data_IF_534406073473
#
_entry.id   IF_534406073473
#
_cell.length_a   1.000
_cell.length_b   1.000
_cell.length_c   1.000
_cell.angle_alpha   90.00
_cell.angle_beta   90.00
_cell.angle_gamma   90.00
#
_symmetry.space_group_name_H-M   'P 1'
#
loop_
_entity.id
_entity.type
_entity.pdbx_description
1 polymer ?
#
# COMPACT_ATOMS: atom_id res chain seq x y z
N UNK A 1 -5.44 -12.43 -3.77
CA UNK A 1 -4.25 -12.07 -3.82
C UNK A 1 -3.81 -11.40 -5.32
N UNK A 2 -3.54 -9.83 -5.94
CA UNK A 2 -3.36 -9.53 -6.55
C UNK A 2 -2.42 -9.66 -7.40
N UNK A 3 -2.32 -10.19 -8.54
CA UNK A 3 -1.16 -10.34 -9.66
C UNK A 3 -0.02 -9.67 -9.58
N UNK A 4 -0.43 -7.87 -9.18
CA UNK A 4 0.20 -7.09 -9.23
C UNK A 4 1.23 -6.99 -8.20
N UNK A 5 0.77 -6.95 -6.99
CA UNK A 5 0.84 -7.65 -5.37
C UNK A 5 1.79 -8.85 -5.73
N UNK A 6 1.63 -10.12 -6.22
CA UNK A 6 2.22 -11.08 -6.42
C UNK A 6 3.56 -11.19 -6.94
N UNK A 7 3.25 -10.36 -7.75
CA UNK A 7 4.96 -10.10 -8.57
C UNK A 7 5.59 -8.90 -7.77
N UNK A 8 5.30 -8.24 -7.21
CA UNK A 8 6.18 -7.37 -6.60
C UNK A 8 6.75 -8.38 -5.73
N UNK A 9 6.37 -9.10 -4.74
CA UNK A 9 7.11 -9.61 -3.87
C UNK A 9 7.85 -10.56 -4.74
N UNK A 10 7.90 -11.45 -5.93
CA UNK A 10 8.91 -11.58 -6.56
C UNK A 10 10.36 -10.98 -7.38
N UNK A 11 9.79 -10.17 -7.21
CA UNK A 11 10.38 -9.29 -7.82
C UNK A 11 11.46 -8.44 -6.45
N UNK A 12 11.16 -8.25 -5.60
CA UNK A 12 11.59 -7.62 -4.12
C UNK A 12 13.05 -8.49 -3.90
N UNK A 13 14.30 -7.41 -4.04
CA UNK A 13 15.27 -7.57 -3.69
C UNK A 13 15.41 -7.92 -2.00
N UNK A 14 16.37 -8.54 -1.50
CA UNK A 14 16.76 -9.03 -0.01
C UNK A 14 17.16 -7.28 0.84
N UNK A 15 17.48 -6.55 0.21
CA UNK A 15 17.77 -5.13 0.60
C UNK A 15 16.57 -4.26 0.79
N UNK A 16 14.85 -4.51 0.41
CA UNK A 16 14.10 -4.44 0.06
C UNK A 16 12.96 -5.08 0.90
N UNK A 17 13.68 -5.93 1.71
CA UNK A 17 12.36 -7.39 1.75
C UNK A 17 11.75 -6.16 2.89
N UNK A 18 10.29 -6.11 2.88
CA UNK A 18 9.45 -5.69 3.69
C UNK A 18 8.06 -6.17 3.87
N UNK A 19 7.18 -6.07 4.34
CA UNK A 19 5.83 -6.27 4.26
C UNK A 19 5.36 -5.58 2.92
N UNK A 20 4.48 -6.58 2.17
CA UNK A 20 4.06 -5.72 1.24
C UNK A 20 2.41 -6.45 1.24
N UNK A 21 1.58 -5.38 1.41
CA UNK A 21 0.14 -5.54 1.80
C UNK A 21 -0.51 -6.03 0.67
N UNK A 22 -1.17 -7.50 1.10
CA UNK A 22 -2.32 -8.37 0.13
C UNK A 22 -3.27 -7.93 0.31
N UNK A 23 -3.96 -7.03 -0.33
CA UNK A 23 -4.92 -6.50 -0.38
C UNK A 23 -5.74 -6.25 -2.46
N UNK A 24 -6.62 -6.24 -2.56
CA UNK A 24 -7.05 -6.39 -3.79
C UNK A 24 -7.74 -4.64 -4.56
N UNK A 25 -7.81 -3.78 -5.58
CA UNK A 25 -8.65 -3.22 -6.11
C UNK A 25 -9.96 -3.26 -5.86
N UNK A 26 -10.27 -2.51 -5.05
CA UNK A 26 -12.30 -2.18 -4.87
C UNK A 26 -12.00 -3.16 -3.31
N UNK A 27 -10.72 -3.22 -2.30
CA UNK A 27 -10.96 -3.43 -0.87
C UNK A 27 -10.93 -2.47 -0.27
N UNK A 28 -11.91 -2.95 1.31
CA UNK A 28 -11.94 -1.77 2.19
C UNK A 28 -11.32 -2.36 3.42
N UNK A 29 -9.76 -1.17 3.67
CA UNK A 29 -9.08 -1.68 4.46
C UNK A 29 -8.56 -0.60 5.20
N UNK A 30 -7.89 -0.70 6.84
CA UNK A 30 -7.44 0.11 7.91
C UNK A 30 -6.18 0.71 7.03
N UNK A 31 -6.12 2.18 7.36
CA UNK A 31 -4.48 2.11 6.76
C UNK A 31 -3.52 2.16 7.11
N UNK A 32 -3.59 1.26 8.54
CA UNK A 32 -2.30 0.82 9.23
C UNK A 32 -2.34 -0.89 8.49
N UNK A 33 -3.38 -1.08 7.51
CA UNK A 33 -2.96 -2.29 6.36
C UNK A 33 -1.95 -1.89 5.31
N UNK A 34 -1.75 -0.33 5.10
CA UNK A 34 -1.25 0.18 3.98
C UNK A 34 -0.13 0.94 4.16
N UNK A 35 -0.17 1.51 5.47
CA UNK A 35 1.18 2.30 5.51
C UNK A 35 1.36 2.11 7.30
N UNK A 36 2.43 2.12 7.87
CA UNK A 36 2.82 1.82 8.77
C UNK A 36 2.90 3.35 10.10
N UNK A 37 2.47 4.15 9.52
CA UNK A 37 2.52 5.31 10.69
C UNK A 37 4.01 6.08 10.64
N UNK A 38 4.55 5.92 9.71
CA UNK A 38 5.63 6.73 9.08
C UNK A 38 5.46 8.02 8.51
N UNK A 39 6.04 9.42 8.93
CA UNK A 39 5.84 10.61 8.12
C UNK A 39 4.66 10.92 8.27
N UNK A 40 4.16 11.88 7.12
CA UNK A 40 2.74 12.41 6.71
C UNK A 40 1.84 11.68 6.96
N UNK A 41 0.51 11.73 7.54
CA UNK A 41 -0.42 10.45 6.93
C UNK A 41 -1.30 10.51 5.46
N UNK A 42 -0.28 9.84 4.59
CA UNK A 42 -0.56 9.73 3.02
C UNK A 42 -2.01 9.79 2.92
N UNK A 43 -2.51 10.85 1.52
CA UNK A 43 -4.22 10.87 1.62
C UNK A 43 -4.96 10.07 0.36
N UNK A 44 -3.64 10.21 -0.80
CA UNK A 44 -4.27 9.85 -1.65
C UNK A 44 -3.14 8.30 -2.32
N UNK A 45 -2.26 7.87 -2.02
CA UNK A 45 -1.45 6.81 -2.17
C UNK A 45 -0.30 6.77 -1.60
N UNK A 46 0.03 5.29 -0.66
CA UNK A 46 1.45 4.79 -0.59
C UNK A 46 2.06 3.95 -1.12
N UNK A 47 3.99 4.01 -1.62
CA UNK A 47 4.42 3.24 -1.99
C UNK A 47 5.66 2.69 -1.30
N UNK A 48 5.86 1.16 -1.65
CA UNK A 48 7.08 0.54 -1.50
C UNK A 48 8.02 0.26 -2.11
N UNK A 49 9.17 0.35 -1.60
CA UNK A 49 10.48 0.07 -3.00
C UNK A 49 10.45 -1.28 -2.75
N UNK A 50 10.71 -1.86 -3.86
CA UNK A 50 11.38 -3.18 -4.17
C UNK A 50 12.27 -3.17 -4.79
N UNK A 51 13.03 -2.45 -5.44
CA UNK A 51 14.57 -2.29 -6.26
C UNK A 51 15.15 -0.81 -6.18
N UNK A 52 16.23 -0.77 -6.37
CA UNK A 52 16.70 0.02 -6.92
C UNK A 52 16.20 1.03 -7.50
N UNK A 53 15.11 0.73 -8.58
CA UNK A 53 14.62 1.49 -9.64
C UNK A 53 12.81 1.32 -9.75
N UNK A 54 12.45 0.31 -9.03
CA UNK A 54 11.17 -0.34 -9.10
C UNK A 54 10.37 -0.57 -7.53
N UNK A 55 9.14 0.30 -7.73
CA UNK A 55 8.08 0.27 -6.66
C UNK A 55 6.71 -0.35 -6.66
N UNK A 56 5.94 -0.50 -5.75
CA UNK A 56 4.65 -0.67 -5.80
C UNK A 56 4.09 0.11 -5.21
N UNK A 57 3.13 0.74 -6.08
CA UNK A 57 2.23 1.99 -5.24
C UNK A 57 0.79 1.23 -5.02
N UNK A 58 0.05 2.17 -4.08
CA UNK A 58 -1.09 1.49 -3.54
C UNK A 58 -2.10 2.89 -3.75
N UNK A 59 -2.73 3.07 -4.64
CA UNK A 59 -3.53 4.53 -4.55
C UNK A 59 -5.02 4.40 -3.92
N UNK A 60 -5.55 4.74 -3.34
CA UNK A 60 -6.70 4.30 -2.32
C UNK A 60 -7.42 6.11 -2.16
N UNK A 61 -8.63 5.59 -2.08
CA UNK A 61 -9.97 7.27 -1.58
C UNK A 61 -9.75 6.98 -0.03
N UNK A 62 -10.22 7.94 0.67
CA UNK A 62 -10.61 7.80 2.23
C UNK A 62 -12.23 7.78 2.12
N UNK A 63 -12.65 6.63 3.21
CA UNK A 63 -14.17 5.78 3.29
C UNK A 63 -14.53 6.48 4.47
N UNK A 64 -13.34 6.81 5.42
CA UNK A 64 -14.48 7.15 6.96
C UNK A 64 -12.77 7.45 7.80
N UNK A 65 -13.02 9.08 7.59
CA UNK A 65 -11.86 9.51 8.55
C UNK A 65 -11.93 9.06 10.04
N UNK A 66 -10.98 8.31 10.90
CA UNK A 66 -11.10 8.28 12.50
C UNK A 66 -9.99 9.25 13.10
N UNK A 67 -10.74 9.47 14.29
CA UNK A 67 -9.38 9.78 15.28
C UNK A 67 -8.03 9.82 15.34
N UNK A 68 -8.04 8.60 15.26
CA UNK A 68 -6.20 8.25 15.02
C UNK A 68 -6.54 7.86 13.40
N UNK A 69 -5.37 8.13 12.90
CA UNK A 69 -5.09 8.14 11.08
C UNK A 69 -5.01 6.69 10.60
N UNK A 70 -4.49 6.31 11.39
CA UNK A 70 -4.08 4.66 11.13
C UNK A 70 -5.02 3.41 10.80
N UNK A 71 -6.34 4.22 11.87
CA UNK A 71 -7.73 3.58 11.89
C UNK A 71 -8.43 4.03 11.10
N UNK A 72 -8.30 4.76 9.69
CA UNK A 72 -8.97 5.17 8.48
C UNK A 72 -8.96 4.51 7.99
N UNK A 73 -10.50 4.48 7.13
CA UNK A 73 -10.77 3.52 6.42
C UNK A 73 -10.45 3.87 5.06
N UNK A 74 -10.27 2.99 4.21
CA UNK A 74 -9.98 3.09 3.04
C UNK A 74 -9.85 2.39 1.83
N UNK A 75 -10.26 2.80 0.67
CA UNK A 75 -10.81 1.83 -0.41
C UNK A 75 -9.69 1.59 -1.32
N UNK A 76 -9.09 0.88 -1.73
CA UNK A 76 -7.97 0.69 -2.77
C UNK A 76 -8.40 0.78 -4.23
N UNK A 77 -8.39 1.82 -4.71
CA UNK A 77 -8.83 2.57 -6.23
C UNK A 77 -7.46 1.74 -7.25
N UNK A 78 -6.64 1.93 -7.26
CA UNK A 78 -5.23 0.66 -8.18
C UNK A 78 -4.77 0.33 -7.30
N UNK A 79 -3.66 -0.63 -7.78
CA UNK A 79 -2.89 -1.25 -7.28
C UNK A 79 -1.21 -1.02 -8.61
N UNK A 80 -0.48 -0.60 -8.92
CA UNK A 80 0.21 -0.60 -9.82
C UNK A 80 2.25 -0.74 -9.38
N UNK A 81 2.69 -1.26 -10.33
CA UNK A 81 4.32 -1.07 -10.15
C UNK A 81 4.61 -0.16 -11.07
N UNK A 82 5.64 0.99 -10.54
CA UNK A 82 5.99 1.94 -11.07
C UNK A 82 7.83 2.15 -11.11
#
# INVERSE_FOLDING_TARGET
MNEIVKKAMEMMEEAYKDYIPDVNVGEICEMNDIWDGNGDCPQDSYSYQLTDNDWIDYVFEIVEEKENELDTMIKIVNIELI
#
